data_IF_370722299820
#
_entry.id   IF_370722299820
#
_cell.length_a   1.000
_cell.length_b   1.000
_cell.length_c   1.000
_cell.angle_alpha   90.00
_cell.angle_beta   90.00
_cell.angle_gamma   90.00
#
_symmetry.space_group_name_H-M   'P 1'
#
loop_
_entity.id
_entity.type
_entity.pdbx_description
1 polymer ?
#
# COMPACT_ATOMS: atom_id res chain seq x y z
N UNK A 1 5.05 -26.46 -11.98
CA UNK A 1 5.56 -24.63 -11.41
C UNK A 1 4.94 -23.52 -10.58
N UNK A 2 5.39 -23.07 -10.03
CA UNK A 2 4.71 -22.12 -9.12
C UNK A 2 5.40 -20.89 -9.56
N UNK A 3 4.85 -19.45 -9.29
CA UNK A 3 5.44 -18.54 -9.25
C UNK A 3 4.27 -16.92 -8.80
N UNK A 4 5.23 -16.18 -8.45
CA UNK A 4 4.36 -14.94 -7.73
C UNK A 4 3.65 -14.33 -8.84
N UNK A 5 2.52 -13.67 -9.17
CA UNK A 5 1.98 -12.63 -9.33
C UNK A 5 1.40 -11.63 -9.05
N UNK A 6 1.09 -10.77 -9.19
CA UNK A 6 0.28 -9.20 -9.26
C UNK A 6 -1.19 -9.51 -8.87
N UNK A 7 -1.77 -9.18 -7.97
CA UNK A 7 -2.91 -8.92 -8.04
C UNK A 7 -4.05 -8.64 -9.18
N UNK A 8 -3.25 -7.61 -9.75
CA UNK A 8 -3.74 -6.94 -11.24
C UNK A 8 -4.29 -8.30 -12.25
N UNK A 9 -3.39 -9.21 -12.10
CA UNK A 9 -3.05 -10.40 -12.87
C UNK A 9 -3.98 -11.55 -13.02
N UNK A 10 -4.20 -12.06 -11.80
CA UNK A 10 -4.91 -12.75 -11.12
C UNK A 10 -6.07 -12.96 -11.62
N UNK A 11 -7.31 -12.60 -12.07
CA UNK A 11 -8.27 -12.85 -13.21
C UNK A 11 -7.89 -13.79 -14.37
N UNK A 12 -6.78 -13.09 -15.15
CA UNK A 12 -6.26 -13.39 -16.12
C UNK A 12 -5.08 -15.15 -15.89
N UNK A 13 -4.94 -15.11 -14.75
CA UNK A 13 -4.51 -16.43 -14.81
C UNK A 13 -5.59 -17.18 -14.41
N UNK A 14 -6.56 -17.03 -13.94
CA UNK A 14 -7.24 -18.46 -13.68
C UNK A 14 -8.51 -18.41 -15.10
N UNK A 15 -8.60 -17.04 -15.90
CA UNK A 15 -9.14 -17.55 -17.00
C UNK A 15 -8.38 -18.44 -18.06
N UNK A 16 -6.93 -18.56 -17.52
CA UNK A 16 -6.06 -19.12 -18.43
C UNK A 16 -6.24 -20.79 -17.69
N UNK A 17 -6.69 -21.25 -16.97
CA UNK A 17 -6.50 -21.89 -16.48
C UNK A 17 -5.76 -22.03 -14.82
N UNK A 18 -5.28 -21.61 -14.77
CA UNK A 18 -4.09 -21.43 -13.91
C UNK A 18 -4.59 -21.32 -12.36
N UNK A 19 -4.57 -21.96 -11.31
CA UNK A 19 -4.45 -22.26 -9.56
C UNK A 19 -3.85 -21.33 -9.20
N UNK A 20 -4.84 -20.66 -8.38
CA UNK A 20 -4.09 -19.98 -6.96
C UNK A 20 -3.81 -20.40 -6.15
N UNK A 21 -2.67 -20.70 -5.88
CA UNK A 21 -2.78 -21.29 -4.35
C UNK A 21 -2.63 -20.51 -3.43
N UNK A 22 -3.85 -21.02 -2.59
CA UNK A 22 -3.89 -19.99 -1.17
C UNK A 22 -2.65 -20.61 -0.17
N UNK A 23 -1.73 -19.45 0.22
CA UNK A 23 -1.28 -19.43 1.22
C UNK A 23 -1.86 -18.19 2.46
N UNK A 24 -0.78 -18.73 3.19
CA UNK A 24 -1.44 -17.81 4.57
C UNK A 24 -0.30 -16.77 4.08
N UNK A 25 -1.75 -14.90 4.37
CA UNK A 25 -1.08 -13.62 4.10
C UNK A 25 0.30 -13.55 5.44
N UNK A 26 1.22 -13.01 4.66
CA UNK A 26 2.79 -12.69 4.96
C UNK A 26 2.50 -11.13 5.16
N UNK A 27 2.62 -10.22 6.66
CA UNK A 27 2.31 -9.29 6.32
C UNK A 27 3.80 -8.72 6.06
N UNK A 28 3.63 -7.83 4.74
CA UNK A 28 4.91 -7.17 4.19
C UNK A 28 4.29 -5.75 4.12
N UNK A 29 5.47 -5.27 4.44
CA UNK A 29 5.31 -3.74 3.71
C UNK A 29 6.10 -3.65 2.24
N UNK A 30 4.60 -3.83 1.11
CA UNK A 30 4.61 -3.86 -0.31
C UNK A 30 5.16 -2.76 -1.05
N UNK A 31 4.25 -1.49 -0.19
CA UNK A 31 4.56 -0.10 -0.88
C UNK A 31 5.04 0.81 -0.02
N UNK A 32 5.71 1.80 -0.07
CA UNK A 32 6.38 2.68 0.84
C UNK A 32 6.56 4.22 0.17
N UNK A 33 6.09 5.27 0.76
CA UNK A 33 6.43 6.47 -0.09
C UNK A 33 7.97 7.16 0.58
N UNK A 34 8.42 7.48 -0.35
CA UNK A 34 10.41 7.90 -0.62
C UNK A 34 10.63 9.54 -0.45
N UNK A 35 11.41 9.29 0.49
CA UNK A 35 11.74 11.15 0.40
C UNK A 35 13.13 10.93 1.12
N UNK A 36 14.44 11.82 0.89
CA UNK A 36 15.03 11.92 1.71
C UNK A 36 14.94 12.77 2.87
N UNK A 37 15.84 12.31 3.88
CA UNK A 37 15.59 13.55 5.41
C UNK A 37 15.45 14.96 5.52
N UNK A 38 16.81 15.64 4.42
CA UNK A 38 16.65 16.66 4.07
C UNK A 38 15.42 17.57 3.53
N UNK A 39 15.08 16.62 2.20
CA UNK A 39 13.61 17.22 2.06
C UNK A 39 12.51 17.31 3.07
N UNK A 40 12.40 16.54 3.76
CA UNK A 40 11.26 15.89 4.82
C UNK A 40 11.13 17.35 6.01
N UNK A 41 12.63 17.53 6.17
CA UNK A 41 12.74 19.05 7.49
C UNK A 41 12.88 19.78 6.74
N UNK A 42 13.34 20.41 5.89
CA UNK A 42 12.68 21.16 4.89
C UNK A 42 11.74 21.77 4.40
N UNK A 43 10.91 21.00 3.61
CA UNK A 43 9.21 20.81 3.82
C UNK A 43 8.09 19.98 4.86
N UNK A 44 7.99 20.10 5.81
CA UNK A 44 7.07 19.51 6.41
C UNK A 44 5.41 19.62 5.66
N UNK A 45 5.68 21.21 5.23
CA UNK A 45 4.28 21.19 4.81
C UNK A 45 3.51 20.28 3.36
N UNK A 46 4.63 19.96 2.60
CA UNK A 46 4.38 19.28 1.47
C UNK A 46 4.27 18.07 1.55
N UNK A 47 4.93 17.06 2.68
CA UNK A 47 5.16 16.06 3.33
C UNK A 47 3.83 15.95 3.87
N UNK A 48 3.41 16.40 4.92
CA UNK A 48 1.75 16.52 5.64
C UNK A 48 1.20 16.53 4.20
N UNK A 49 0.92 17.00 3.40
CA UNK A 49 -0.58 17.63 2.23
C UNK A 49 0.01 16.59 0.99
N UNK A 50 0.74 15.87 0.91
CA UNK A 50 1.12 14.33 0.01
C UNK A 50 0.71 13.47 1.12
N UNK A 51 0.38 12.99 2.29
CA UNK A 51 -0.05 12.42 3.19
C UNK A 51 -1.57 12.49 3.36
N UNK A 52 -1.80 13.76 3.18
CA UNK A 52 -3.63 13.95 3.30
C UNK A 52 -4.41 13.43 1.99
N UNK A 53 -3.56 13.94 1.06
CA UNK A 53 -3.36 13.51 -0.53
C UNK A 53 -4.07 11.81 -0.64
N UNK A 54 -2.96 10.94 -0.09
CA UNK A 54 -3.03 9.84 0.42
C UNK A 54 -4.00 8.95 1.34
N UNK A 55 -4.11 9.73 2.09
CA UNK A 55 -5.31 9.43 3.25
C UNK A 55 -6.82 9.07 2.49
N UNK A 56 -6.91 10.54 1.72
CA UNK A 56 -8.07 10.87 0.71
C UNK A 56 -8.70 9.51 -0.08
N UNK A 57 -7.24 9.91 -0.82
CA UNK A 57 -6.92 8.72 -1.70
C UNK A 57 -7.41 7.00 -1.62
N UNK A 58 -7.19 6.29 -0.02
CA UNK A 58 -7.43 5.21 0.45
C UNK A 58 -8.81 5.70 1.19
N UNK A 59 -9.78 6.29 1.30
CA UNK A 59 -10.92 6.82 1.86
C UNK A 59 -11.84 7.18 0.72
N UNK A 60 -11.15 7.37 -0.79
CA UNK A 60 -11.94 7.22 -1.98
C UNK A 60 -12.13 5.91 -2.53
N UNK A 61 -10.93 4.71 -2.23
CA UNK A 61 -11.53 3.68 -2.56
C UNK A 61 -12.03 2.43 -2.11
N UNK A 62 -12.05 3.05 -0.66
CA UNK A 62 -12.78 2.63 0.56
C UNK A 62 -14.70 2.47 0.14
N UNK A 63 -14.62 3.44 -0.03
CA UNK A 63 -15.91 5.06 0.16
C UNK A 63 -16.70 4.76 -1.30
N UNK A 64 -16.28 4.99 -2.50
CA UNK A 64 -16.65 4.84 -3.65
C UNK A 64 -15.87 4.06 -4.41
N UNK A 65 -16.37 3.11 -5.06
CA UNK A 65 -16.47 1.88 -5.67
C UNK A 65 -16.23 2.13 -7.46
N UNK A 66 -17.57 2.98 -7.82
CA UNK A 66 -17.74 3.73 -8.69
C UNK A 66 -16.48 4.50 -9.29
N UNK A 67 -16.17 5.36 -8.37
CA UNK A 67 -15.33 6.51 -9.16
C UNK A 67 -13.49 5.54 -8.78
N UNK A 68 -13.57 5.01 -7.96
CA UNK A 68 -12.26 3.80 -7.66
C UNK A 68 -11.99 2.70 -9.15
N UNK A 69 -13.37 2.33 -9.70
CA UNK A 69 -13.01 1.92 -10.98
C UNK A 69 -12.75 2.37 -12.14
N UNK A 70 -13.73 3.76 -12.20
CA UNK A 70 -13.47 4.54 -13.27
C UNK A 70 -11.78 4.91 -12.92
N UNK A 71 -11.28 5.31 -12.17
CA UNK A 71 -10.10 5.94 -12.16
C UNK A 71 -8.90 4.68 -12.51
N UNK A 72 -9.26 3.87 -11.83
CA UNK A 72 -8.32 2.07 -11.90
C UNK A 72 -8.54 1.74 -13.71
N UNK A 73 -9.37 1.94 -14.08
CA UNK A 73 -9.47 2.23 -15.74
C UNK A 73 -8.77 2.47 -16.28
N UNK A 74 -8.72 3.73 -16.00
CA UNK A 74 -7.57 4.99 -16.49
C UNK A 74 -6.37 4.90 -16.77
N UNK A 75 -6.02 3.99 -15.62
CA UNK A 75 -4.24 4.12 -15.16
C UNK A 75 -3.63 2.65 -15.32
N UNK A 76 -4.57 1.86 -15.11
CA UNK A 76 -4.55 0.34 -15.71
C UNK A 76 -4.35 0.25 -17.15
N UNK A 77 -4.89 0.87 -18.27
CA UNK A 77 -4.64 1.40 -19.60
C UNK A 77 -5.60 -0.20 -19.98
N UNK A 78 -6.75 -0.64 -19.02
CA UNK A 78 -7.87 -1.98 -19.73
C UNK A 78 -8.89 -1.25 -19.96
N UNK A 79 -9.54 -1.79 -20.85
CA UNK A 79 -11.44 -2.21 -20.85
C UNK A 79 -11.43 -2.84 -19.57
N UNK A 80 -11.28 -4.27 -20.08
CA UNK A 80 -11.72 -5.31 -19.01
C UNK A 80 -11.61 -5.05 -17.85
N UNK A 81 -13.51 -5.07 -17.44
CA UNK A 81 -14.19 -4.81 -16.54
C UNK A 81 -13.82 -5.79 -15.56
N UNK A 82 -13.36 -7.12 -15.85
CA UNK A 82 -13.55 -8.12 -14.65
C UNK A 82 -12.09 -8.17 -14.33
N UNK A 83 -10.73 -7.84 -15.05
CA UNK A 83 -9.28 -7.69 -14.47
C UNK A 83 -9.52 -6.18 -13.42
N UNK A 84 -10.26 -5.37 -14.11
CA UNK A 84 -10.64 -3.84 -12.90
C UNK A 84 -10.94 -4.12 -11.95
N UNK A 85 -11.99 -4.75 -11.92
CA UNK A 85 -13.14 -5.32 -10.38
C UNK A 85 -12.02 -6.28 -9.77
N UNK A 86 -12.01 -6.87 -10.03
CA UNK A 86 -11.15 -8.23 -9.85
C UNK A 86 -9.71 -7.31 -8.73
N UNK A 87 -9.46 -6.91 -9.55
CA UNK A 87 -7.98 -5.92 -8.72
C UNK A 87 -8.76 -5.11 -7.92
N UNK A 88 -8.94 -4.06 -8.05
CA UNK A 88 -10.39 -3.47 -6.70
C UNK A 88 -10.77 -4.09 -5.59
N UNK A 89 -11.45 -5.19 -5.47
CA UNK A 89 -11.79 -6.21 -4.67
C UNK A 89 -10.63 -6.49 -3.75
N UNK A 90 -9.43 -7.07 -4.09
CA UNK A 90 -8.32 -7.50 -3.58
C UNK A 90 -7.49 -6.31 -3.18
N UNK A 91 -7.43 -5.59 -3.62
CA UNK A 91 -6.49 -3.70 -3.36
C UNK A 91 -7.23 -3.36 -2.38
N UNK A 92 -8.78 -3.24 -2.44
CA UNK A 92 -9.50 -2.79 -1.04
C UNK A 92 -9.79 -3.39 0.43
N UNK A 93 -8.93 -4.63 0.09
CA UNK A 93 -8.96 -5.59 1.17
C UNK A 93 -7.73 -5.41 2.07
N UNK A 94 -6.72 -5.13 1.75
CA UNK A 94 -5.55 -4.58 1.80
C UNK A 94 -5.16 -3.63 2.46
N UNK A 95 -5.82 -2.33 2.17
CA UNK A 95 -5.38 -1.15 2.54
C UNK A 95 -6.09 -0.91 3.94
N UNK A 96 -5.24 -0.41 5.02
CA UNK A 96 -5.28 0.20 6.09
C UNK A 96 -5.65 1.65 6.05
N UNK A 97 -6.85 1.71 6.68
CA UNK A 97 -7.35 3.57 6.86
C UNK A 97 -6.64 4.62 7.39
N UNK A 98 -5.71 4.21 7.99
CA UNK A 98 -4.30 4.73 9.07
C UNK A 98 -3.35 4.04 8.37
N UNK A 99 -2.43 4.48 6.92
CA UNK A 99 -1.37 4.19 6.04
C UNK A 99 0.15 3.85 7.53
N UNK A 100 -0.04 3.20 8.61
CA UNK A 100 1.00 2.88 9.11
C UNK A 100 1.51 1.18 9.30
N UNK A 101 2.49 0.62 9.15
CA UNK A 101 2.53 -1.16 8.89
C UNK A 101 2.88 -1.31 10.25
N UNK A 102 2.11 -2.09 10.16
CA UNK A 102 2.31 -3.12 12.02
C UNK A 102 3.48 -3.49 11.73
N UNK A 103 3.84 -3.74 13.41
CA UNK A 103 5.13 -4.17 13.98
C UNK A 103 5.65 -5.20 13.50
N UNK A 104 5.09 -6.66 13.17
CA UNK A 104 5.17 -7.42 12.47
C UNK A 104 4.99 -7.34 10.99
N UNK A 105 4.52 -6.42 10.24
CA UNK A 105 4.83 -6.42 9.26
C UNK A 105 6.15 -5.79 9.19
N UNK A 106 6.76 -4.65 9.69
CA UNK A 106 8.18 -4.22 9.34
C UNK A 106 9.16 -5.27 10.12
N UNK A 107 8.76 -5.77 10.93
CA UNK A 107 9.80 -7.48 11.55
C UNK A 107 9.56 -8.15 9.96
N UNK A 108 8.78 -9.10 9.84
CA UNK A 108 8.82 -10.01 8.70
C UNK A 108 9.51 -9.15 7.33
N UNK A 109 9.34 -7.77 6.98
CA UNK A 109 9.76 -6.99 5.55
C UNK A 109 11.45 -7.23 5.86
N UNK A 110 11.82 -6.52 7.27
CA UNK A 110 13.49 -7.13 7.26
C UNK A 110 14.01 -8.26 7.55
N UNK A 111 13.41 -9.07 7.93
CA UNK A 111 14.09 -10.76 7.95
C UNK A 111 14.01 -10.89 6.81
N UNK A 112 13.38 -10.58 5.49
CA UNK A 112 13.32 -11.32 4.38
C UNK A 112 14.36 -10.15 3.55
N UNK A 113 14.27 -9.23 4.04
CA UNK A 113 15.60 -7.90 3.41
C UNK A 113 16.69 -8.28 3.62
N UNK A 114 16.80 -9.00 4.75
CA UNK A 114 18.24 -8.91 5.53
C UNK A 114 18.83 -10.54 4.44
N UNK A 115 17.62 -11.19 4.08
CA UNK A 115 18.40 -12.53 2.99
C UNK A 115 19.11 -12.28 2.22
N UNK A 116 18.12 -11.16 1.45
CA UNK A 116 18.70 -10.64 -0.13
C UNK A 116 19.99 -9.98 0.32
N UNK A 117 19.65 -9.00 1.04
CA UNK A 117 20.39 -8.12 1.29
C UNK A 117 21.17 -7.83 2.89
N UNK A 118 22.31 -8.90 2.91
CA UNK A 118 22.86 -9.19 3.90
C UNK A 118 23.45 -7.69 4.74
N UNK A 119 23.84 -6.50 4.29
CA UNK A 119 24.36 -5.43 4.74
C UNK A 119 22.96 -4.51 5.46
N UNK A 120 22.31 -4.92 5.05
CA UNK A 120 20.66 -4.70 6.22
C UNK A 120 20.98 -5.23 7.51
N UNK A 121 20.99 -6.05 7.81
CA UNK A 121 21.37 -6.72 8.91
C UNK A 121 21.92 -5.49 9.94
N UNK A 122 22.60 -4.25 9.75
CA UNK A 122 23.28 -3.54 10.56
C UNK A 122 22.46 -2.33 10.55
N UNK A 123 21.58 -2.14 10.01
CA UNK A 123 21.02 -1.23 9.66
C UNK A 123 19.73 -0.97 11.15
N UNK A 124 19.95 0.46 11.25
CA UNK A 124 18.71 1.10 12.28
C UNK A 124 17.78 0.91 11.29
N UNK A 125 16.52 0.45 11.28
CA UNK A 125 14.93 0.77 10.26
C UNK A 125 14.61 2.19 11.12
N UNK A 126 14.50 2.15 12.28
CA UNK A 126 13.51 3.14 12.79
C UNK A 126 13.92 4.44 12.58
N UNK A 127 15.39 4.96 12.37
CA UNK A 127 16.21 6.24 11.42
C UNK A 127 15.39 6.07 10.05
N UNK A 128 14.79 5.38 9.66
CA UNK A 128 14.49 5.45 7.95
C UNK A 128 13.26 5.30 7.95
N UNK A 129 12.18 5.23 9.05
CA UNK A 129 11.04 5.23 9.36
C UNK A 129 10.60 6.57 9.87
N UNK A 130 9.58 7.32 9.48
CA UNK A 130 9.13 8.67 9.24
C UNK A 130 7.33 8.46 9.72
N UNK A 131 7.14 7.78 10.95
CA UNK A 131 5.75 7.79 11.04
C UNK A 131 4.75 9.18 11.45
N UNK A 132 5.90 10.01 11.90
CA UNK A 132 5.37 11.24 12.86
C UNK A 132 4.24 11.94 12.38
N UNK A 133 4.05 12.21 11.10
CA UNK A 133 3.76 13.11 9.99
C UNK A 133 2.35 12.26 10.42
N UNK A 134 2.45 11.05 9.48
CA UNK A 134 0.75 10.24 9.75
C UNK A 134 -0.14 10.23 10.56
N UNK A 135 0.49 9.93 11.96
CA UNK A 135 0.23 9.78 13.22
C UNK A 135 -0.14 11.02 13.76
N UNK A 136 0.28 12.51 13.38
CA UNK A 136 -0.44 13.57 13.69
C UNK A 136 -1.83 14.03 12.94
N UNK A 137 -1.78 13.68 11.55
CA UNK A 137 -3.00 13.41 10.50
C UNK A 137 -4.25 12.51 11.56
N UNK A 138 -3.74 11.23 11.87
CA UNK A 138 -4.37 10.56 12.94
C UNK A 138 -5.21 11.56 13.89
N UNK A 139 -4.11 11.27 14.76
CA UNK A 139 -4.57 12.26 16.54
C UNK A 139 -5.46 13.59 16.05
N UNK A 140 -5.37 14.31 14.98
CA UNK A 140 -5.63 16.02 14.39
C UNK A 140 -7.15 15.10 13.67
N UNK A 141 -7.36 13.56 14.14
CA UNK A 141 -9.18 13.09 13.49
C UNK A 141 -9.34 13.33 12.05
N UNK A 142 -8.01 14.17 11.27
CA UNK A 142 -8.67 14.25 9.68
C UNK A 142 -8.68 13.10 9.39
N UNK A 143 -8.02 11.52 9.13
CA UNK A 143 -8.63 10.15 8.97
C UNK A 143 -9.37 10.22 9.42
N UNK A 144 -10.57 10.11 10.40
CA UNK A 144 -11.74 9.79 10.89
C UNK A 144 -13.18 10.59 9.93
N UNK A 145 -12.57 11.97 9.80
CA UNK A 145 -13.56 12.68 9.16
C UNK A 145 -13.73 12.20 7.49
N UNK A 146 -12.98 11.56 6.92
CA UNK A 146 -13.08 10.81 5.97
C UNK A 146 -13.85 9.65 5.29
N UNK A 147 -14.50 9.33 6.98
CA UNK A 147 -15.31 8.37 6.74
C UNK A 147 -16.30 8.38 7.80
N UNK A 148 -16.51 9.53 7.31
CA UNK A 148 -18.07 10.39 7.88
C UNK A 148 -18.91 10.04 6.96
#
# INVERSE_FOLDING_TARGET
HAAPISHTVVPIAEERGLRILQIEPIPLIVDALWTSRKFADENPLVIQNVLRGYAQAIATIVRNRDKSLEIMRKYMRTSDTRVVQGAYERYREDLDRVPIPSDKAIKTTLEISRRVAPKLASMDIDRHMYFAPVQKLAAEGFIDKLYK
#
